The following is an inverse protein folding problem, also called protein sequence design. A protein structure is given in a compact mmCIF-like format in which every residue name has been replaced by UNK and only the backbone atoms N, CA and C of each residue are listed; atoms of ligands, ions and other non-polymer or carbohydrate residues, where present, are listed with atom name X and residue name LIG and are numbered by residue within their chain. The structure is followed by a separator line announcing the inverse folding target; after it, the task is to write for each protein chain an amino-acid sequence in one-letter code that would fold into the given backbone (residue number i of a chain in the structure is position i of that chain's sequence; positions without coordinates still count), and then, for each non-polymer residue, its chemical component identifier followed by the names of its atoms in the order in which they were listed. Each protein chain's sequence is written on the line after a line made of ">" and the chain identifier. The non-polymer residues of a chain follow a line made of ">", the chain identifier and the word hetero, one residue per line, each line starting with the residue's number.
data_IF_445318096714
#
_entry.id   IF_445318096714
#
_cell.length_a   1.000
_cell.length_b   1.000
_cell.length_c   1.000
_cell.angle_alpha   90.00
_cell.angle_beta   90.00
_cell.angle_gamma   90.00
#
_symmetry.space_group_name_H-M   'P 1'
#
loop_
_entity.id
_entity.type
_entity.pdbx_description
1 polymer ?
#
# COMPACT_ATOMS: atom_id res chain seq x y z
N UNK A 1 21.93 -23.62 -62.44
CA UNK A 1 20.60 -22.77 -62.05
C UNK A 1 20.30 -22.86 -60.50
N UNK A 2 20.84 -23.02 -60.06
CA UNK A 2 20.51 -23.56 -58.63
C UNK A 2 21.32 -22.61 -57.12
N UNK A 3 21.45 -21.77 -57.64
CA UNK A 3 22.57 -20.90 -56.70
C UNK A 3 22.04 -19.22 -56.34
N UNK A 4 20.83 -19.26 -57.30
CA UNK A 4 20.08 -17.22 -57.12
C UNK A 4 19.04 -17.63 -55.90
N UNK A 5 18.07 -19.13 -56.01
CA UNK A 5 17.21 -19.12 -54.79
C UNK A 5 17.41 -19.25 -53.46
N UNK A 6 18.23 -19.98 -53.35
CA UNK A 6 19.02 -20.02 -52.40
C UNK A 6 19.61 -18.86 -51.31
N UNK A 7 20.50 -17.96 -52.08
CA UNK A 7 20.83 -16.63 -51.57
C UNK A 7 19.69 -16.08 -51.34
N UNK A 8 18.35 -16.03 -51.79
CA UNK A 8 17.33 -14.49 -51.81
C UNK A 8 16.66 -15.25 -50.29
N UNK A 9 16.58 -16.70 -50.41
CA UNK A 9 15.51 -17.32 -49.06
C UNK A 9 16.74 -17.22 -47.83
N UNK A 10 18.14 -16.96 -47.87
CA UNK A 10 18.78 -17.37 -46.74
C UNK A 10 18.91 -15.79 -46.39
N UNK A 11 18.94 -14.68 -47.63
CA UNK A 11 18.86 -13.63 -46.80
C UNK A 11 17.02 -12.60 -46.62
N UNK A 12 16.30 -13.27 -46.62
CA UNK A 12 15.19 -13.42 -46.41
C UNK A 12 14.99 -13.66 -45.26
N UNK A 13 15.27 -14.76 -44.51
CA UNK A 13 15.34 -15.89 -43.27
C UNK A 13 15.85 -14.97 -42.15
N UNK A 14 17.45 -14.34 -42.54
CA UNK A 14 18.29 -13.37 -42.30
C UNK A 14 17.27 -12.09 -41.77
N UNK A 15 16.84 -11.32 -42.70
CA UNK A 15 16.39 -10.47 -42.37
C UNK A 15 15.28 -10.26 -41.61
N UNK A 16 14.05 -12.13 -41.96
CA UNK A 16 13.28 -12.22 -40.38
C UNK A 16 13.60 -12.21 -38.94
N UNK A 17 14.69 -12.95 -39.31
CA UNK A 17 15.27 -12.98 -37.55
C UNK A 17 16.54 -11.79 -37.00
N UNK A 18 16.99 -11.05 -37.88
CA UNK A 18 17.20 -9.92 -37.59
C UNK A 18 16.40 -8.66 -37.05
N UNK A 19 14.87 -8.86 -37.88
CA UNK A 19 14.04 -8.14 -37.55
C UNK A 19 13.41 -8.43 -35.77
N UNK A 20 13.09 -10.05 -36.04
CA UNK A 20 12.74 -10.40 -34.37
C UNK A 20 13.66 -10.01 -33.79
N UNK A 21 15.49 -9.92 -33.95
CA UNK A 21 16.55 -9.62 -32.52
C UNK A 21 16.21 -7.87 -33.15
N UNK A 22 15.68 -7.16 -33.81
CA UNK A 22 16.10 -5.84 -33.44
C UNK A 22 14.69 -5.34 -32.42
N UNK A 23 13.76 -6.15 -32.85
CA UNK A 23 12.00 -6.31 -32.32
C UNK A 23 11.87 -6.83 -30.66
N UNK A 24 13.47 -7.72 -30.21
CA UNK A 24 13.61 -8.00 -28.90
C UNK A 24 14.62 -7.18 -28.10
N UNK A 25 14.79 -5.49 -29.07
CA UNK A 25 16.07 -4.68 -28.21
C UNK A 25 14.63 -3.52 -27.94
N UNK A 26 14.01 -3.28 -28.35
CA UNK A 26 13.16 -2.42 -27.71
C UNK A 26 11.88 -2.83 -26.75
N UNK A 27 12.08 -2.74 -25.19
CA UNK A 27 10.87 -3.07 -24.55
C UNK A 27 9.46 -2.68 -25.05
N UNK A 28 9.87 -1.36 -25.18
CA UNK A 28 7.85 -1.27 -24.98
C UNK A 28 7.26 -1.34 -26.45
N UNK A 29 7.93 -1.95 -27.69
CA UNK A 29 7.74 -2.45 -28.71
C UNK A 29 7.61 -3.67 -28.56
N UNK A 30 8.02 -4.67 -27.37
CA UNK A 30 8.54 -5.99 -27.28
C UNK A 30 6.40 -6.18 -26.40
N UNK A 31 6.25 -5.49 -25.28
CA UNK A 31 5.64 -5.20 -24.03
C UNK A 31 4.30 -4.43 -25.20
N UNK A 32 4.30 -4.01 -26.22
CA UNK A 32 2.92 -3.59 -26.98
C UNK A 32 2.55 -5.09 -28.01
N UNK A 33 3.51 -5.69 -28.36
CA UNK A 33 3.03 -6.61 -28.92
C UNK A 33 2.31 -7.86 -27.71
N UNK A 34 3.24 -7.93 -26.94
CA UNK A 34 2.73 -8.72 -25.53
C UNK A 34 1.25 -8.64 -25.16
N UNK A 35 0.75 -7.36 -25.39
CA UNK A 35 -0.44 -6.66 -24.54
C UNK A 35 -1.23 -7.08 -26.13
N UNK A 36 -1.20 -6.95 -27.18
CA UNK A 36 -1.84 -7.13 -28.07
C UNK A 36 -2.04 -8.49 -28.20
N UNK A 37 -1.31 -9.30 -28.21
CA UNK A 37 -1.54 -11.04 -27.92
C UNK A 37 -2.36 -11.28 -26.89
N UNK A 38 -1.84 -10.69 -25.77
CA UNK A 38 -2.55 -11.34 -24.40
C UNK A 38 -4.30 -10.52 -24.73
N UNK A 39 -4.58 -9.48 -25.75
CA UNK A 39 -6.32 -8.69 -26.02
C UNK A 39 -6.61 -9.78 -26.88
N UNK A 40 -5.90 -10.37 -28.09
CA UNK A 40 -6.04 -11.03 -29.01
C UNK A 40 -6.85 -12.21 -28.43
N UNK A 41 -6.58 -12.80 -27.46
CA UNK A 41 -6.98 -14.05 -26.42
C UNK A 41 -8.37 -13.75 -25.60
N UNK A 42 -8.66 -12.46 -25.41
CA UNK A 42 -9.82 -12.21 -24.69
C UNK A 42 -10.90 -11.72 -25.30
N UNK A 43 -10.96 -11.32 -26.80
CA UNK A 43 -12.07 -11.01 -27.67
C UNK A 43 -12.47 -9.28 -27.49
N UNK A 44 -11.54 -8.78 -27.09
CA UNK A 44 -12.14 -7.35 -27.08
C UNK A 44 -11.95 -6.65 -28.65
N UNK A 45 -12.89 -5.45 -28.71
CA UNK A 45 -13.39 -4.80 -29.94
C UNK A 45 -12.34 -3.44 -29.67
N UNK A 46 -11.68 -3.97 -31.19
CA UNK A 46 -10.82 -2.79 -31.11
C UNK A 46 -11.58 -1.62 -31.76
N UNK A 47 -10.32 -0.57 -31.18
CA UNK A 47 -11.44 0.72 -32.02
C UNK A 47 -9.98 1.46 -32.08
N UNK A 48 -10.20 2.35 -33.93
CA UNK A 48 -9.56 2.94 -34.46
C UNK A 48 -9.40 4.08 -34.33
N UNK A 49 -7.97 5.51 -33.97
CA UNK A 49 -8.42 6.59 -33.83
C UNK A 49 -6.74 7.10 -33.62
N UNK A 50 -6.97 8.18 -34.12
CA UNK A 50 -5.62 9.07 -34.35
C UNK A 50 -4.54 9.06 -32.39
N UNK A 51 -5.97 9.25 -31.78
CA UNK A 51 -5.24 9.63 -30.44
C UNK A 51 -6.16 9.04 -29.50
N UNK A 52 -5.55 8.73 -28.46
CA UNK A 52 -6.27 8.09 -26.95
C UNK A 52 -7.94 9.11 -27.22
N UNK A 53 -8.12 9.82 -27.18
CA UNK A 53 -9.34 10.81 -26.99
C UNK A 53 -10.45 10.44 -28.14
N UNK A 54 -9.84 10.58 -29.45
CA UNK A 54 -10.40 10.08 -30.12
C UNK A 54 -10.78 8.71 -30.12
N UNK A 55 -10.12 8.18 -29.82
CA UNK A 55 -10.32 5.99 -29.58
C UNK A 55 -11.50 6.11 -28.37
N UNK A 56 -11.81 6.97 -27.21
CA UNK A 56 -12.53 7.01 -26.45
C UNK A 56 -13.62 7.25 -26.87
N UNK A 57 -14.02 8.50 -28.12
CA UNK A 57 -14.94 9.29 -27.93
C UNK A 57 -15.88 8.05 -29.32
N UNK A 58 -14.91 7.29 -30.07
CA UNK A 58 -15.36 6.34 -31.33
C UNK A 58 -16.05 4.83 -30.42
N UNK A 59 -15.25 4.61 -29.19
CA UNK A 59 -15.56 3.56 -28.06
C UNK A 59 -16.85 3.74 -27.85
N UNK A 60 -16.59 4.68 -27.18
CA UNK A 60 -18.29 5.62 -26.48
C UNK A 60 -19.81 5.52 -27.50
N UNK A 61 -19.42 6.19 -28.70
CA UNK A 61 -20.00 6.01 -29.77
C UNK A 61 -20.79 5.11 -30.28
N UNK A 62 -19.59 3.74 -30.42
CA UNK A 62 -20.10 2.30 -30.77
C UNK A 62 -20.34 1.39 -29.67
N UNK A 63 -20.34 1.37 -28.78
CA UNK A 63 -20.78 0.86 -27.32
C UNK A 63 -22.11 1.09 -27.54
N UNK A 64 -22.31 2.61 -27.58
CA UNK A 64 -23.99 3.05 -27.37
C UNK A 64 -24.55 2.56 -28.52
N UNK A 65 -24.06 2.78 -29.38
CA UNK A 65 -25.00 2.37 -30.96
C UNK A 65 -25.50 0.90 -30.71
N UNK A 66 -24.72 0.18 -30.29
CA UNK A 66 -24.90 -1.27 -30.33
C UNK A 66 -25.82 -2.07 -29.40
N UNK A 67 -25.49 -1.11 -28.33
CA UNK A 67 -26.66 -1.02 -27.04
C UNK A 67 -26.91 -0.23 -25.92
N UNK A 68 -27.70 0.77 -25.95
CA UNK A 68 -27.74 2.29 -25.62
C UNK A 68 -28.06 1.81 -24.22
N UNK A 69 -28.60 0.73 -23.87
CA UNK A 69 -28.78 0.61 -22.24
C UNK A 69 -27.68 -0.56 -21.61
N UNK A 70 -26.91 -1.23 -22.56
CA UNK A 70 -26.15 -2.27 -21.91
C UNK A 70 -24.70 -1.64 -21.22
N UNK A 71 -24.39 -1.43 -20.00
CA UNK A 71 -23.27 -0.94 -19.68
C UNK A 71 -21.67 -1.58 -20.59
N UNK A 72 -20.68 -1.17 -20.69
CA UNK A 72 -19.35 -1.26 -21.60
C UNK A 72 -18.13 -0.58 -20.98
N UNK A 73 -16.76 -1.28 -21.29
CA UNK A 73 -15.64 -0.59 -20.39
C UNK A 73 -15.35 -0.16 -21.72
N UNK A 74 -14.55 0.97 -21.91
CA UNK A 74 -13.28 1.37 -22.76
C UNK A 74 -12.16 0.28 -22.20
N UNK A 75 -10.78 0.40 -22.72
CA UNK A 75 -9.70 0.19 -22.02
C UNK A 75 -8.27 0.10 -22.93
N UNK A 76 -7.74 0.71 -22.61
CA UNK A 76 -6.01 1.00 -22.72
C UNK A 76 -5.11 0.14 -22.20
N UNK A 77 -4.16 0.02 -22.62
CA UNK A 77 -2.77 -0.68 -22.06
C UNK A 77 -1.68 1.04 -21.99
N UNK A 78 -0.83 0.60 -20.91
CA UNK A 78 -0.18 1.93 -20.60
C UNK A 78 1.49 2.02 -19.82
N UNK A 79 1.89 2.92 -20.03
CA UNK A 79 3.85 2.50 -19.55
C UNK A 79 3.55 2.15 -17.86
N UNK A 80 3.49 0.93 -17.51
CA UNK A 80 3.87 0.60 -15.91
C UNK A 80 5.42 0.80 -15.35
N UNK A 81 5.03 1.48 -14.22
CA UNK A 81 6.00 1.75 -13.34
C UNK A 81 6.98 0.46 -12.85
N UNK A 82 8.00 0.37 -12.76
CA UNK A 82 8.85 -1.04 -11.44
C UNK A 82 8.30 -0.82 -10.60
N UNK A 83 9.21 -2.48 -10.13
CA UNK A 83 8.45 -2.52 -8.58
C UNK A 83 6.74 -2.65 -7.93
N UNK A 84 5.88 -2.78 -8.76
CA UNK A 84 4.42 -2.84 -9.04
C UNK A 84 3.60 -4.19 -9.59
N UNK A 85 3.32 -4.97 -8.50
CA UNK A 85 2.31 -5.88 -9.17
C UNK A 85 0.98 -5.53 -8.90
N UNK A 86 -0.05 -6.11 -9.83
CA UNK A 86 -1.20 -5.96 -10.28
C UNK A 86 -2.30 -7.17 -9.89
N UNK A 87 -3.03 -8.19 -9.08
CA UNK A 87 -3.57 -9.09 -9.26
C UNK A 87 -2.92 -10.47 -9.05
N UNK A 88 -1.84 -10.02 -9.27
CA UNK A 88 -0.90 -11.61 -8.75
C UNK A 88 -0.68 -12.31 -7.41
N UNK A 89 -0.93 -13.24 -7.43
CA UNK A 89 -0.43 -14.35 -6.27
C UNK A 89 0.97 -14.58 -5.96
N UNK A 90 1.20 -14.58 -4.95
CA UNK A 90 2.72 -14.41 -4.37
C UNK A 90 2.82 -15.51 -3.01
N UNK A 91 3.98 -16.29 -3.25
CA UNK A 91 4.10 -17.35 -2.11
C UNK A 91 5.59 -16.16 -1.57
N UNK A 92 6.01 -16.60 0.34
CA UNK A 92 6.84 -15.76 1.08
C UNK A 92 6.87 -14.23 0.61
N UNK A 93 5.53 -13.53 -0.03
CA UNK A 93 5.71 -11.90 0.02
C UNK A 93 6.02 -11.23 1.31
N UNK A 94 6.78 -10.31 1.11
CA UNK A 94 7.65 -8.85 2.21
C UNK A 94 6.91 -7.69 1.05
N UNK A 95 6.63 -6.89 1.51
CA UNK A 95 6.13 -5.86 1.08
C UNK A 95 4.76 -5.44 1.79
N UNK A 96 3.75 -4.45 0.79
CA UNK A 96 2.27 -3.98 1.32
C UNK A 96 1.41 -4.43 0.23
N UNK A 97 0.73 -4.92 0.45
CA UNK A 97 -0.62 -5.13 -0.48
C UNK A 97 -1.44 -3.97 0.08
N UNK A 98 -1.96 -3.19 -1.03
CA UNK A 98 -2.93 -2.63 -0.73
C UNK A 98 -4.50 -3.16 -2.16
N UNK A 99 -5.66 -3.53 -1.28
CA UNK A 99 -6.81 -3.77 -1.80
C UNK A 99 -8.04 -3.18 -2.01
N UNK A 100 -8.48 -3.13 -2.87
CA UNK A 100 -9.62 -2.21 -3.48
C UNK A 100 -10.97 -3.27 -3.62
N UNK A 101 -11.99 -2.19 -2.84
CA UNK A 101 -13.43 -3.38 -3.04
C UNK A 101 -14.11 -4.18 -4.42
N UNK A 102 -12.79 -4.00 -5.57
CA UNK A 102 -13.28 -4.71 -6.44
C UNK A 102 -12.46 -5.71 -6.69
N UNK A 103 -12.35 -6.08 -5.76
CA UNK A 103 -11.18 -7.40 -6.16
C UNK A 103 -9.56 -7.18 -6.43
N UNK A 104 -9.08 -5.74 -7.10
CA UNK A 104 -8.07 -5.10 -8.00
C UNK A 104 -6.66 -5.53 -6.47
N UNK A 105 -5.47 -5.65 -6.60
CA UNK A 105 -4.56 -6.18 -5.49
C UNK A 105 -3.98 -5.17 -6.40
N UNK A 106 -3.21 -4.24 -5.42
CA UNK A 106 -2.02 -3.90 -6.03
C UNK A 106 -0.66 -4.80 -4.75
N UNK A 107 0.10 -4.97 -5.39
CA UNK A 107 1.24 -4.85 -3.96
C UNK A 107 3.00 -4.78 -4.54
N UNK A 108 4.01 -4.32 -3.23
CA UNK A 108 5.06 -3.60 -3.79
C UNK A 108 5.65 -3.86 -2.58
N UNK A 109 6.70 -4.96 -3.08
CA UNK A 109 7.52 -5.78 -2.18
C UNK A 109 8.23 -6.74 -3.07
N UNK A 110 8.57 -7.47 -2.11
CA UNK A 110 10.00 -8.93 -2.77
C UNK A 110 8.70 -10.14 -2.49
N UNK A 111 9.17 -10.82 -3.55
CA UNK A 111 8.54 -12.42 -3.15
C UNK A 111 9.87 -13.01 -3.26
N UNK A 112 10.07 -14.27 -2.40
CA UNK A 112 11.47 -14.88 -2.57
C UNK A 112 12.79 -14.32 -2.56
N UNK A 113 13.02 -12.57 -2.52
CA UNK A 113 13.90 -11.66 -2.28
C UNK A 113 13.88 -11.01 -3.97
N UNK A 114 12.80 -11.84 -4.61
CA UNK A 114 13.02 -10.66 -5.94
C UNK A 114 11.80 -9.67 -6.13
N UNK A 115 11.89 -8.37 -6.41
CA UNK A 115 10.84 -7.14 -6.59
C UNK A 115 9.75 -8.08 -7.67
N UNK A 116 8.60 -7.90 -7.21
CA UNK A 116 6.90 -8.37 -7.66
C UNK A 116 6.80 -7.41 -8.91
N UNK A 117 6.93 -7.74 -9.74
CA UNK A 117 5.92 -6.88 -10.97
C UNK A 117 5.11 -7.01 -12.14
N UNK A 118 4.43 -6.18 -12.53
CA UNK A 118 3.29 -6.86 -13.47
C UNK A 118 3.39 -5.79 -14.55
N UNK A 119 4.17 -6.16 -15.60
CA UNK A 119 4.13 -4.70 -16.47
C UNK A 119 2.91 -5.16 -17.40
N UNK A 120 2.14 -6.08 -18.08
CA UNK A 120 1.25 -5.71 -18.71
C UNK A 120 -0.28 -5.45 -18.43
N UNK A 121 -0.49 -4.58 -18.03
CA UNK A 121 -1.69 -3.78 -17.51
C UNK A 121 -2.65 -3.06 -18.33
N UNK A 122 -3.81 -2.98 -18.13
CA UNK A 122 -4.85 -1.95 -19.16
C UNK A 122 -5.65 -1.18 -17.68
N UNK A 123 -5.77 -0.14 -18.36
CA UNK A 123 -6.69 0.86 -17.55
C UNK A 123 -8.00 0.52 -18.23
N UNK A 124 -9.29 0.05 -17.29
CA UNK A 124 -10.52 -0.17 -17.66
C UNK A 124 -11.22 1.04 -17.10
N UNK A 125 -12.26 1.31 -17.96
CA UNK A 125 -13.51 2.32 -17.79
C UNK A 125 -14.61 1.78 -18.04
N UNK A 126 -15.63 1.79 -17.35
CA UNK A 126 -17.22 1.46 -17.16
C UNK A 126 -17.53 2.40 -17.50
N UNK A 127 -18.25 2.33 -18.84
CA UNK A 127 -19.73 3.76 -19.00
C UNK A 127 -21.20 2.55 -18.55
N UNK A 128 -21.49 3.50 -17.84
CA UNK A 128 -23.25 3.19 -17.88
C UNK A 128 -23.71 3.15 -19.02
N UNK A 129 -24.97 2.06 -18.97
CA UNK A 129 -25.68 2.31 -20.14
C UNK A 129 -26.74 3.34 -20.02
N UNK A 130 -27.66 4.19 -20.88
CA UNK A 130 -28.68 4.98 -20.63
C UNK A 130 -27.97 6.40 -20.30
N UNK A 131 -27.03 6.64 -19.78
CA UNK A 131 -25.91 7.99 -19.37
C UNK A 131 -25.10 8.03 -20.04
N UNK A 132 -24.57 9.29 -19.72
CA UNK A 132 -22.92 9.54 -19.98
C UNK A 132 -21.60 9.23 -18.91
N UNK A 133 -22.44 8.73 -17.56
CA UNK A 133 -21.63 8.46 -16.70
C UNK A 133 -20.75 7.55 -17.04
N UNK A 134 -19.20 7.86 -16.56
CA UNK A 134 -18.54 6.81 -15.91
C UNK A 134 -18.81 6.65 -14.51
N UNK A 135 -18.71 5.12 -14.27
CA UNK A 135 -18.72 4.49 -12.62
C UNK A 135 -18.08 4.06 -12.46
N UNK A 136 -16.76 3.46 -13.08
CA UNK A 136 -15.51 2.82 -12.29
C UNK A 136 -14.53 2.84 -13.22
N UNK A 137 -13.34 3.64 -12.79
CA UNK A 137 -11.91 3.35 -13.60
C UNK A 137 -11.45 2.23 -12.32
N UNK A 138 -10.50 1.10 -13.24
CA UNK A 138 -9.55 0.09 -12.39
C UNK A 138 -8.87 -0.50 -13.40
N UNK A 139 -7.46 -0.83 -12.84
CA UNK A 139 -6.35 -1.22 -13.47
C UNK A 139 -6.32 -2.97 -13.60
N UNK A 140 -6.32 -3.48 -14.43
CA UNK A 140 -6.46 -4.99 -14.68
C UNK A 140 -4.77 -5.82 -15.30
N UNK A 141 -4.71 -6.84 -14.38
CA UNK A 141 -3.62 -7.49 -14.85
C UNK A 141 -4.11 -8.44 -16.21
N UNK A 142 -3.42 -7.61 -17.62
CA UNK A 142 -4.22 -8.30 -19.02
C UNK A 142 -3.22 -9.66 -19.16
N UNK A 143 -1.98 -10.67 -19.01
CA UNK A 143 -1.76 -12.04 -18.28
C UNK A 143 -2.38 -12.67 -17.63
N UNK A 144 -3.76 -11.82 -17.05
CA UNK A 144 -4.80 -12.95 -16.25
C UNK A 144 -6.14 -13.03 -17.24
N UNK A 145 -6.87 -14.03 -17.10
CA UNK A 145 -8.41 -14.26 -18.04
C UNK A 145 -9.22 -13.45 -16.78
N UNK A 146 -10.22 -12.59 -17.18
CA UNK A 146 -11.12 -12.03 -16.47
C UNK A 146 -12.45 -11.94 -17.22
N UNK A 147 -13.25 -12.63 -16.51
CA UNK A 147 -14.97 -12.24 -16.80
C UNK A 147 -15.45 -10.41 -16.42
N UNK A 148 -14.88 -9.98 -17.42
CA UNK A 148 -16.08 -7.94 -17.61
C UNK A 148 -16.79 -8.11 -16.88
N UNK A 149 -17.48 -8.77 -15.98
CA UNK A 149 -18.96 -8.43 -15.96
C UNK A 149 -19.85 -9.05 -16.89
N UNK A 150 -19.65 -9.81 -18.44
CA UNK A 150 -20.19 -9.83 -19.66
C UNK A 150 -20.14 -9.23 -20.90
N UNK A 151 -19.79 -7.44 -19.84
CA UNK A 151 -19.87 -6.16 -20.80
C UNK A 151 -18.62 -6.37 -21.97
N UNK A 152 -19.05 -5.98 -22.84
CA UNK A 152 -18.10 -5.73 -24.09
C UNK A 152 -17.01 -5.01 -24.01
N UNK A 153 -15.73 -4.71 -23.88
CA UNK A 153 -14.63 -4.36 -23.58
C UNK A 153 -14.16 -3.77 -25.05
N UNK A 154 -14.33 -2.68 -25.65
CA UNK A 154 -13.35 -1.59 -26.36
C UNK A 154 -11.98 -1.06 -25.83
N UNK A 155 -11.55 -2.17 -27.00
CA UNK A 155 -9.93 -1.88 -26.63
C UNK A 155 -9.27 -0.81 -28.01
N UNK A 156 -8.52 0.24 -27.55
CA UNK A 156 -8.09 1.63 -27.73
C UNK A 156 -6.90 1.59 -27.82
N UNK A 157 -5.96 0.14 -27.96
CA UNK A 157 -4.53 0.05 -27.96
C UNK A 157 -3.85 0.61 -26.68
N UNK A 158 -2.31 0.88 -27.14
CA UNK A 158 -1.53 1.74 -26.11
C UNK A 158 -2.36 3.28 -26.26
N UNK A 159 -2.38 3.69 -24.92
CA UNK A 159 -2.08 4.86 -24.53
C UNK A 159 -1.50 5.78 -23.75
N UNK A 160 -0.44 6.71 -24.82
CA UNK A 160 0.83 7.43 -23.87
C UNK A 160 0.63 7.89 -22.94
N UNK A 161 1.86 8.23 -22.09
CA UNK A 161 1.78 8.95 -20.85
C UNK A 161 1.17 10.28 -20.61
N UNK A 162 1.72 10.98 -21.44
CA UNK A 162 0.57 12.44 -21.97
C UNK A 162 -0.80 12.55 -21.96
N UNK A 163 -1.05 11.39 -22.29
CA UNK A 163 -2.53 11.07 -22.82
C UNK A 163 -3.68 10.54 -21.73
N UNK A 164 -2.57 10.28 -21.18
CA UNK A 164 -3.38 8.89 -19.92
C UNK A 164 -3.46 9.31 -19.15
N UNK A 165 -2.51 10.20 -18.42
CA UNK A 165 -2.15 10.93 -17.07
C UNK A 165 -3.30 12.43 -17.52
N UNK A 166 -2.61 12.87 -18.66
CA UNK A 166 -4.38 14.36 -18.52
C UNK A 166 -5.70 13.98 -18.82
N UNK A 167 -6.02 12.59 -19.24
CA UNK A 167 -7.32 12.15 -18.80
C UNK A 167 -7.19 11.62 -17.38
N UNK A 168 -6.51 11.24 -16.96
CA UNK A 168 -6.69 10.67 -15.19
C UNK A 168 -6.73 11.75 -14.22
N UNK A 169 -6.06 12.98 -14.88
CA UNK A 169 -6.24 13.46 -13.49
C UNK A 169 -7.84 14.46 -13.96
N UNK A 170 -8.06 14.59 -15.13
CA UNK A 170 -9.47 15.30 -15.35
C UNK A 170 -10.34 14.54 -14.58
N UNK A 171 -10.65 13.29 -14.68
CA UNK A 171 -10.95 11.98 -13.90
C UNK A 171 -11.06 11.62 -12.29
N UNK A 172 -9.94 12.51 -11.69
CA UNK A 172 -9.64 12.38 -10.42
C UNK A 172 -10.47 13.51 -9.39
N UNK A 173 -10.26 14.65 -10.58
CA UNK A 173 -11.03 15.95 -10.11
C UNK A 173 -12.27 16.15 -10.55
N UNK A 174 -12.48 14.92 -11.41
CA UNK A 174 -14.28 15.09 -11.12
C UNK A 174 -15.45 14.93 -10.23
N UNK A 175 -16.63 15.16 -10.94
CA UNK A 175 -17.75 15.02 -9.92
C UNK A 175 -17.90 13.82 -9.88
N UNK A 176 -17.55 12.81 -10.37
CA UNK A 176 -17.95 11.08 -10.88
C UNK A 176 -17.87 10.37 -9.27
N UNK A 177 -18.42 9.57 -9.90
CA UNK A 177 -18.19 8.65 -8.02
C UNK A 177 -17.02 8.34 -7.65
N UNK A 178 -16.95 8.43 -6.60
CA UNK A 178 -15.79 7.84 -5.54
C UNK A 178 -14.69 6.71 -6.33
N UNK A 179 -15.10 6.01 -6.49
CA UNK A 179 -14.25 4.71 -7.56
C UNK A 179 -13.01 5.45 -8.62
N UNK A 180 -14.09 6.27 -9.69
CA UNK A 180 -13.62 6.77 -10.61
C UNK A 180 -12.37 7.75 -10.11
N UNK A 181 -12.75 8.66 -8.64
CA UNK A 181 -11.84 9.72 -8.47
C UNK A 181 -10.40 9.18 -7.83
N UNK A 182 -10.80 8.04 -6.91
CA UNK A 182 -9.71 7.12 -6.11
C UNK A 182 -8.85 6.40 -6.91
N UNK A 183 -9.61 5.37 -8.35
CA UNK A 183 -8.75 4.76 -8.71
C UNK A 183 -8.04 5.60 -10.13
N UNK A 184 -8.80 6.82 -10.36
CA UNK A 184 -7.84 7.13 -11.60
C UNK A 184 -6.52 8.15 -10.72
N UNK A 185 -6.25 8.18 -9.56
CA UNK A 185 -5.52 8.82 -8.71
C UNK A 185 -4.57 7.56 -8.61
N UNK A 186 -4.75 6.31 -8.24
CA UNK A 186 -4.27 5.25 -8.22
C UNK A 186 -3.30 4.75 -9.89
N UNK A 187 -4.15 4.37 -10.61
CA UNK A 187 -3.98 4.44 -11.94
C UNK A 187 -2.74 5.59 -12.29
N UNK A 188 -2.90 6.80 -11.84
CA UNK A 188 -1.66 7.85 -12.13
C UNK A 188 -0.41 7.55 -11.25
N UNK A 189 -0.39 6.73 -10.32
CA UNK A 189 0.46 6.22 -9.72
C UNK A 189 1.33 5.40 -9.75
N UNK A 190 0.84 4.32 -10.73
CA UNK A 190 1.43 3.22 -11.66
C UNK A 190 2.00 3.95 -12.63
N UNK A 191 1.92 4.58 -13.41
CA UNK A 191 2.85 5.27 -14.75
C UNK A 191 4.04 5.20 -14.17
N UNK A 192 4.89 5.02 -15.58
CA UNK A 192 6.12 5.21 -15.35
C UNK A 192 6.41 6.31 -16.31
N UNK A 193 6.47 7.41 -15.51
CA UNK A 193 6.51 8.75 -15.95
C UNK A 193 7.43 9.41 -14.80
N UNK A 194 8.33 10.60 -15.12
CA UNK A 194 8.33 11.20 -13.97
C UNK A 194 8.33 12.27 -13.31
N UNK A 195 6.76 13.18 -14.54
CA UNK A 195 5.51 13.80 -14.14
C UNK A 195 4.62 13.31 -12.52
N UNK A 196 4.61 11.94 -12.72
CA UNK A 196 3.62 11.36 -11.30
C UNK A 196 3.92 12.09 -9.83
N UNK A 197 5.46 12.23 -9.69
CA UNK A 197 5.02 13.04 -8.25
C UNK A 197 4.85 14.12 -8.00
N UNK A 198 5.50 15.19 -9.08
CA UNK A 198 4.73 16.22 -9.03
C UNK A 198 2.74 16.52 -9.42
N UNK A 199 2.20 15.30 -10.08
CA UNK A 199 0.67 15.48 -10.20
C UNK A 199 0.37 15.03 -8.49
N UNK A 200 0.79 14.16 -7.93
CA UNK A 200 0.71 13.24 -6.87
C UNK A 200 0.25 14.85 -6.33
N UNK A 201 1.78 15.26 -5.81
CA UNK A 201 1.89 16.63 -4.90
C UNK A 201 1.09 17.58 -4.99
N UNK A 202 0.54 18.04 -6.68
CA UNK A 202 -0.46 19.02 -7.00
C UNK A 202 -2.06 18.55 -6.48
N UNK A 203 -2.38 17.29 -6.08
CA UNK A 203 -3.64 17.12 -5.86
C UNK A 203 -3.68 17.28 -4.18
N UNK A 204 -2.58 16.44 -3.19
CA UNK A 204 -2.55 16.92 -2.18
C UNK A 204 -2.73 18.40 -2.02
N UNK A 205 -2.20 19.72 -2.40
CA UNK A 205 -2.05 20.72 -2.33
C UNK A 205 -3.93 21.09 -2.38
N UNK A 206 -3.91 20.03 -3.85
CA UNK A 206 -4.99 21.54 -4.34
C UNK A 206 -6.56 20.89 -4.37
N UNK A 207 -6.16 19.76 -4.41
CA UNK A 207 -7.87 18.72 -4.70
C UNK A 207 -8.94 19.09 -3.52
N UNK A 208 -9.93 19.37 -4.35
CA UNK A 208 -11.01 19.36 -2.79
C UNK A 208 -11.60 18.16 -2.44
N UNK A 209 -11.58 17.12 -3.17
CA UNK A 209 -11.92 15.72 -2.86
C UNK A 209 -10.84 14.70 -1.67
N UNK A 210 -11.47 14.58 -0.40
CA UNK A 210 -10.07 14.83 0.26
C UNK A 210 -9.92 13.03 0.26
N UNK A 211 -10.65 12.12 -0.53
CA UNK A 211 -9.76 11.05 -0.85
C UNK A 211 -9.21 10.98 -1.85
N UNK A 212 -9.08 11.93 -2.71
CA UNK A 212 -7.45 11.82 -3.86
C UNK A 212 -6.47 12.86 -2.88
N UNK A 213 -7.04 13.35 -1.95
CA UNK A 213 -5.78 13.86 -1.05
C UNK A 213 -5.00 12.65 -0.71
N UNK A 214 -6.04 12.27 -0.03
CA UNK A 214 -5.43 10.85 1.23
C UNK A 214 -4.73 9.86 0.01
N UNK A 215 -5.27 9.21 -0.55
CA UNK A 215 -4.55 8.70 -1.77
C UNK A 215 -3.74 9.25 -2.73
N UNK A 216 -3.44 9.80 -2.47
CA UNK A 216 -2.11 10.94 -3.11
C UNK A 216 -0.51 10.73 -2.47
N UNK A 217 -1.18 11.04 -1.08
CA UNK A 217 -0.58 11.02 -0.03
C UNK A 217 0.81 9.46 0.09
N UNK A 218 -0.74 8.57 0.10
CA UNK A 218 0.04 7.20 0.64
C UNK A 218 0.91 6.90 -0.81
N UNK A 219 0.50 7.35 -2.20
CA UNK A 219 1.36 6.97 -3.10
C UNK A 219 2.14 7.66 -3.44
N UNK A 220 2.68 9.07 -2.81
CA UNK A 220 3.78 9.24 -2.91
C UNK A 220 5.13 8.89 -1.70
N UNK A 221 4.41 7.69 -1.01
CA UNK A 221 5.58 7.15 -0.16
C UNK A 221 5.28 5.50 -0.65
N UNK A 222 4.85 5.77 -1.24
CA UNK A 222 5.12 4.16 -2.23
C UNK A 222 5.96 4.04 -3.74
N UNK A 223 6.16 5.87 -4.10
CA UNK A 223 6.80 5.84 -5.42
C UNK A 223 8.04 6.45 -5.31
N UNK A 224 8.73 6.56 -4.13
CA UNK A 224 9.77 6.93 -3.19
C UNK A 224 10.02 8.23 -3.63
N UNK A 225 11.17 8.65 -3.15
CA UNK A 225 12.18 10.81 -3.73
C UNK A 225 10.84 11.25 -3.15
N UNK A 226 10.11 11.43 -2.14
CA UNK A 226 8.83 12.56 -1.94
C UNK A 226 8.76 12.74 -0.09
N UNK A 227 10.04 11.73 0.54
CA UNK A 227 10.04 11.78 2.08
C UNK A 227 10.13 13.75 2.20
N UNK A 228 10.58 14.76 1.97
CA UNK A 228 10.90 15.76 2.40
C UNK A 228 9.31 16.53 1.65
N UNK A 229 9.09 15.96 1.12
CA UNK A 229 7.33 16.40 0.97
C UNK A 229 6.47 16.05 1.97
N UNK A 230 6.31 14.73 2.16
CA UNK A 230 5.59 13.92 3.36
C UNK A 230 5.94 14.39 4.42
N UNK A 231 7.86 14.78 4.83
CA UNK A 231 7.79 15.34 6.50
C UNK A 231 7.08 16.75 6.12
N UNK A 232 7.29 17.26 5.12
CA UNK A 232 6.32 18.92 5.80
C UNK A 232 4.97 19.19 5.77
N UNK A 233 4.56 18.31 5.07
CA UNK A 233 2.81 18.02 5.42
C UNK A 233 2.96 17.75 6.89
N UNK A 234 3.44 16.73 7.64
CA UNK A 234 3.06 16.27 9.28
C UNK A 234 3.75 17.18 9.67
N UNK A 235 4.65 18.47 9.84
CA UNK A 235 5.15 19.51 10.17
C UNK A 235 4.07 20.37 10.43
N UNK A 236 3.12 20.64 9.13
CA UNK A 236 2.40 22.01 8.65
C UNK A 236 1.22 21.82 10.13
N UNK A 237 1.11 22.39 11.06
CA UNK A 237 0.22 23.06 11.73
C UNK A 237 -1.05 23.29 11.45
N UNK A 238 -0.90 23.75 9.97
CA UNK A 238 -2.47 24.31 9.53
C UNK A 238 -2.83 23.33 8.47
N UNK A 239 -2.25 22.17 8.08
CA UNK A 239 -2.91 21.32 7.50
C UNK A 239 -3.85 20.33 8.10
N UNK A 240 -4.87 19.77 7.56
CA UNK A 240 -5.21 18.92 8.39
C UNK A 240 -5.01 17.56 8.94
N UNK A 241 -5.18 17.23 9.84
CA UNK A 241 -4.95 16.59 11.23
C UNK A 241 -5.01 14.94 10.48
N UNK A 242 -5.69 14.73 10.10
CA UNK A 242 -5.82 13.20 9.10
C UNK A 242 -4.88 13.34 7.97
N UNK A 243 -4.20 14.18 6.98
CA UNK A 243 -3.58 14.23 5.96
C UNK A 243 -1.95 14.30 6.61
N UNK A 244 -2.02 15.13 7.47
CA UNK A 244 -1.23 14.73 8.61
C UNK A 244 -0.57 13.45 9.16
N UNK A 245 -1.53 12.72 9.37
CA UNK A 245 -1.72 11.10 9.93
C UNK A 245 -0.80 10.41 8.73
N UNK A 246 -1.66 10.52 7.70
CA UNK A 246 -1.52 10.03 6.52
C UNK A 246 -0.21 10.54 6.07
N UNK A 247 0.41 11.20 5.89
CA UNK A 247 1.76 11.32 5.52
C UNK A 247 2.64 11.00 6.36
N UNK A 248 2.41 10.92 7.94
CA UNK A 248 3.40 10.04 9.12
C UNK A 248 3.27 8.84 8.83
N UNK A 249 2.22 8.00 8.02
CA UNK A 249 1.93 6.75 8.25
C UNK A 249 2.48 6.24 6.57
N UNK A 250 2.55 7.04 5.48
CA UNK A 250 2.81 7.09 4.03
C UNK A 250 4.79 6.75 4.10
N UNK A 251 5.12 7.50 4.90
CA UNK A 251 6.86 7.58 5.46
C UNK A 251 7.03 6.23 5.98
N UNK A 252 6.11 5.50 6.89
CA UNK A 252 6.74 4.88 7.80
C UNK A 252 6.77 3.48 6.98
N UNK A 253 5.47 3.04 5.86
CA UNK A 253 5.60 2.51 5.10
C UNK A 253 6.24 2.02 3.64
N UNK A 254 7.03 3.29 3.52
CA UNK A 254 7.69 3.68 2.61
C UNK A 254 9.24 2.87 2.54
N UNK A 255 9.80 2.78 0.72
CA UNK A 255 10.98 1.74 1.00
C UNK A 255 12.13 2.56 1.37
N UNK A 256 11.94 4.00 1.71
CA UNK A 256 13.53 4.83 1.87
C UNK A 256 14.08 4.52 3.19
N UNK A 257 15.06 4.11 3.04
CA UNK A 257 15.90 3.78 4.14
C UNK A 257 16.12 4.60 5.30
N UNK A 258 16.12 6.09 4.73
CA UNK A 258 16.12 7.57 5.88
C UNK A 258 14.54 7.10 6.59
N UNK A 259 13.43 6.49 5.76
CA UNK A 259 12.11 7.05 6.62
C UNK A 259 11.95 6.91 8.03
N UNK A 260 12.76 5.66 9.23
CA UNK A 260 12.52 5.78 10.43
C UNK A 260 13.36 6.57 11.21
N UNK A 261 14.29 7.31 10.18
CA UNK A 261 15.25 8.56 10.60
C UNK A 261 13.93 9.55 10.57
N UNK A 262 13.37 9.87 9.53
CA UNK A 262 12.97 10.70 9.15
C UNK A 262 11.68 10.86 10.52
N UNK A 263 11.05 9.79 10.71
CA UNK A 263 9.47 9.62 11.29
C UNK A 263 10.47 10.03 12.85
N UNK A 264 11.75 9.13 13.91
CA UNK A 264 12.25 9.85 14.83
C UNK A 264 12.58 11.47 14.74
N UNK A 265 12.54 12.14 13.64
CA UNK A 265 13.10 13.60 13.74
C UNK A 265 11.61 14.61 13.69
N UNK A 266 10.75 13.72 13.10
CA UNK A 266 9.20 14.41 13.27
C UNK A 266 8.85 14.37 14.35
N UNK A 267 9.02 13.17 15.16
CA UNK A 267 8.27 13.05 16.53
C UNK A 267 8.77 14.01 17.77
N UNK A 268 10.43 14.19 17.66
CA UNK A 268 10.69 15.48 18.42
C UNK A 268 9.72 16.66 18.02
N UNK A 269 9.48 16.92 16.74
CA UNK A 269 9.07 18.65 16.24
C UNK A 269 7.60 18.59 16.50
N UNK A 270 6.91 17.46 16.29
CA UNK A 270 5.31 18.07 16.36
C UNK A 270 4.82 17.84 17.44
N UNK A 271 3.57 18.62 17.55
CA UNK A 271 2.85 19.07 19.37
C UNK A 271 1.60 18.30 19.16
N UNK A 272 1.35 18.22 18.37
CA UNK A 272 -0.29 17.53 18.04
C UNK A 272 -0.22 15.88 18.62
N UNK A 273 -0.77 15.54 19.65
CA UNK A 273 -0.79 13.92 19.97
C UNK A 273 -1.07 12.90 19.31
N UNK A 274 -2.65 13.07 18.28
CA UNK A 274 -2.35 11.98 17.37
C UNK A 274 -1.75 11.75 16.28
N UNK A 275 -0.85 12.90 15.91
CA UNK A 275 0.33 12.41 14.76
C UNK A 275 1.64 12.37 15.59
N UNK A 276 1.44 12.25 16.93
CA UNK A 276 2.67 11.68 17.69
C UNK A 276 2.43 10.09 17.79
N UNK A 277 1.11 9.65 17.89
CA UNK A 277 0.51 8.37 18.10
C UNK A 277 0.72 7.86 16.73
N UNK A 278 0.11 8.59 15.52
CA UNK A 278 0.71 7.87 14.25
C UNK A 278 1.96 7.57 13.56
N UNK A 279 3.02 8.59 14.39
CA UNK A 279 4.19 8.73 14.15
C UNK A 279 4.61 7.01 14.52
N UNK A 280 4.57 6.64 15.99
CA UNK A 280 4.61 5.71 16.87
C UNK A 280 3.97 4.57 16.20
N UNK A 281 3.11 4.58 15.80
CA UNK A 281 2.45 3.26 15.01
C UNK A 281 3.45 2.98 13.57
N UNK A 282 4.05 4.10 13.06
CA UNK A 282 4.53 4.24 11.54
C UNK A 282 5.47 3.99 12.09
N UNK A 283 6.28 3.54 12.88
CA UNK A 283 7.94 3.45 13.49
C UNK A 283 7.95 1.98 13.73
N UNK A 284 6.24 1.56 14.52
CA UNK A 284 6.40 -0.01 14.76
C UNK A 284 6.12 -1.14 13.63
N UNK A 285 5.11 -0.19 12.45
CA UNK A 285 4.95 -1.14 11.41
C UNK A 285 6.51 -1.32 10.26
N UNK A 286 7.79 -0.07 10.54
CA UNK A 286 8.48 0.39 9.25
C UNK A 286 9.26 -1.42 8.87
N UNK A 287 9.97 -1.43 7.84
CA UNK A 287 10.92 -2.66 7.82
C UNK A 287 12.28 -2.57 8.70
N UNK A 288 12.71 -1.25 9.09
CA UNK A 288 13.84 -1.89 9.96
C UNK A 288 13.18 -1.72 11.66
N UNK A 289 12.90 -3.06 11.43
CA UNK A 289 12.22 -3.54 12.83
C UNK A 289 12.95 -2.97 14.33
N UNK A 290 14.56 -3.39 14.11
CA UNK A 290 15.21 -3.26 15.51
C UNK A 290 15.12 -1.73 15.89
N UNK A 291 15.29 -0.66 14.65
CA UNK A 291 15.71 0.43 15.19
C UNK A 291 13.78 1.08 15.23
N UNK A 292 13.14 0.51 14.73
CA UNK A 292 11.84 0.76 15.43
C UNK A 292 11.35 0.40 16.85
N UNK A 293 11.89 -1.04 16.87
CA UNK A 293 11.92 -1.63 18.74
C UNK A 293 12.67 -0.24 19.72
N UNK A 294 13.74 0.29 19.22
CA UNK A 294 14.74 1.21 19.76
C UNK A 294 13.96 2.28 20.13
N UNK A 295 13.24 2.90 18.62
CA UNK A 295 12.64 4.34 19.34
C UNK A 295 11.35 3.79 20.16
N UNK A 296 10.28 2.36 19.81
CA UNK A 296 9.58 2.53 21.26
C UNK A 296 9.74 2.79 22.34
N UNK A 297 11.17 1.65 22.76
CA UNK A 297 11.73 1.75 24.22
C UNK A 297 11.97 3.24 24.77
N UNK A 298 12.86 3.89 24.06
CA UNK A 298 13.23 5.42 23.94
C UNK A 298 12.15 6.07 24.38
N UNK A 299 10.61 6.22 23.88
CA UNK A 299 9.32 6.67 23.67
C UNK A 299 8.84 5.69 25.06
N UNK A 300 8.85 4.79 25.29
CA UNK A 300 7.82 4.05 26.52
C UNK A 300 8.76 5.08 28.04
N UNK A 301 10.44 4.58 28.23
CA UNK A 301 10.74 5.22 29.05
C UNK A 301 10.87 6.59 28.89
N UNK A 302 11.15 7.38 28.24
CA UNK A 302 11.46 8.92 28.73
C UNK A 302 10.30 9.61 27.76
N UNK A 303 9.71 9.46 27.53
CA UNK A 303 8.60 10.67 26.81
C UNK A 303 7.76 10.91 27.80
N UNK A 304 7.19 12.11 27.59
CA UNK A 304 6.51 13.55 29.04
C UNK A 304 5.34 13.14 29.05
N UNK A 305 4.36 13.13 27.59
CA UNK A 305 3.57 12.65 27.47
C UNK A 305 3.24 10.82 28.02
N UNK A 306 2.23 10.44 28.82
CA UNK A 306 1.90 9.44 29.26
C UNK A 306 1.21 8.44 28.30
N UNK A 307 0.31 9.40 27.57
CA UNK A 307 -0.57 8.38 26.79
C UNK A 307 0.31 7.73 25.23
N UNK A 308 1.64 9.05 24.93
CA UNK A 308 2.90 8.71 23.97
C UNK A 308 3.43 7.05 24.42
N UNK A 309 3.75 7.27 25.81
CA UNK A 309 4.44 6.07 26.47
C UNK A 309 3.44 4.87 26.12
N UNK A 310 1.84 4.85 26.95
CA UNK A 310 0.99 3.73 26.56
C UNK A 310 0.80 3.28 25.47
N UNK A 311 1.00 3.90 24.28
CA UNK A 311 0.94 3.78 23.13
C UNK A 311 1.98 3.09 22.49
N UNK A 312 3.37 3.46 22.95
CA UNK A 312 4.84 2.58 22.42
C UNK A 312 4.73 1.51 23.38
N UNK A 313 4.79 1.06 24.53
CA UNK A 313 4.13 -0.24 25.50
C UNK A 313 3.12 -1.16 24.28
N UNK A 314 1.79 -0.60 24.09
CA UNK A 314 1.17 -0.96 23.26
C UNK A 314 1.75 -1.90 22.40
N UNK A 315 2.26 -0.99 21.26
CA UNK A 315 3.28 -1.79 20.17
C UNK A 315 4.38 -2.54 20.75
N UNK A 316 5.17 -2.48 21.55
CA UNK A 316 6.13 -3.32 22.35
C UNK A 316 5.50 -4.94 22.66
N UNK A 317 4.33 -4.47 22.84
CA UNK A 317 3.48 -5.85 23.15
C UNK A 317 3.38 -6.55 21.76
N UNK A 318 2.74 -5.92 21.19
CA UNK A 318 2.70 -6.60 19.36
C UNK A 318 4.08 -7.17 18.83
N UNK A 319 5.64 -6.89 19.67
CA UNK A 319 6.53 -7.15 18.73
C UNK A 319 7.20 -8.45 19.44
N UNK A 320 7.43 -9.13 18.42
CA UNK A 320 8.03 -10.67 18.97
C UNK A 320 9.86 -10.17 19.45
N UNK A 321 10.28 -10.75 20.59
CA UNK A 321 12.04 -10.88 21.00
C UNK A 321 12.20 -10.33 22.22
N UNK A 322 13.11 -10.40 22.78
CA UNK A 322 13.42 -10.07 23.99
C UNK A 322 13.74 -9.18 24.44
N UNK A 323 14.24 -8.22 23.74
CA UNK A 323 14.41 -6.57 23.74
C UNK A 323 12.88 -6.19 24.06
N UNK A 324 12.02 -6.56 23.28
CA UNK A 324 10.56 -5.49 23.51
C UNK A 324 10.32 -6.35 24.83
N UNK A 325 10.45 -7.29 25.30
CA UNK A 325 10.25 -8.09 26.45
C UNK A 325 10.66 -7.48 27.80
N UNK A 326 11.88 -7.15 27.49
CA UNK A 326 12.84 -6.68 28.71
C UNK A 326 11.98 -5.22 28.50
N UNK A 327 12.30 -4.69 27.87
CA UNK A 327 11.97 -2.86 27.86
C UNK A 327 10.29 -2.77 28.77
N UNK A 328 9.32 -4.20 28.68
CA UNK A 328 8.27 -3.94 29.22
C UNK A 328 8.15 -4.42 30.66
N UNK A 329 8.88 -5.33 30.54
CA UNK A 329 9.12 -5.76 32.12
C UNK A 329 10.63 -4.91 33.06
N UNK A 330 11.03 -4.35 32.67
CA UNK A 330 11.60 -2.83 33.27
C UNK A 330 10.38 -2.21 33.40
N UNK A 331 10.18 -1.34 32.77
CA UNK A 331 8.75 -0.47 32.69
C UNK A 331 7.60 -0.67 34.08
N UNK A 332 7.82 -2.23 33.75
CA UNK A 332 6.82 -2.74 35.37
C UNK A 332 7.77 -2.62 36.63
N UNK A 333 8.98 -2.96 36.53
CA UNK A 333 9.71 -3.26 38.16
C UNK A 333 10.20 -1.08 38.11
N UNK A 334 10.27 -0.38 37.15
CA UNK A 334 10.70 1.09 37.29
C UNK A 334 9.80 1.67 38.55
N UNK A 335 10.41 1.61 39.79
CA UNK A 335 9.83 2.66 40.65
C UNK A 335 9.24 3.65 40.83
N UNK A 336 10.24 4.41 39.82
CA UNK A 336 9.35 5.82 39.56
C UNK A 336 8.56 6.07 37.89
N UNK A 337 8.05 4.98 37.50
CA UNK A 337 7.08 5.46 36.68
C UNK A 337 6.19 5.25 37.13
N UNK A 338 5.21 6.08 36.60
CA UNK A 338 3.48 6.46 37.10
C UNK A 338 2.82 5.10 37.01
N UNK A 339 1.81 4.68 37.68
CA UNK A 339 1.25 3.39 37.84
C UNK A 339 0.28 3.15 36.92
N UNK A 340 -0.36 4.29 36.24
CA UNK A 340 -1.10 3.56 34.69
C UNK A 340 -0.10 3.49 34.04
N UNK A 341 0.96 4.14 33.67
CA UNK A 341 1.85 3.23 32.62
C UNK A 341 2.38 2.00 33.17
N UNK A 342 2.40 1.44 34.39
CA UNK A 342 2.87 0.36 34.53
C UNK A 342 1.81 -0.75 34.27
N UNK A 343 0.87 -0.33 35.11
CA UNK A 343 -0.56 -1.31 34.85
C UNK A 343 -0.73 -1.53 32.80
N UNK A 344 -0.51 -0.58 31.90
CA UNK A 344 -0.24 -0.82 30.77
C UNK A 344 0.90 -1.78 30.06
N UNK A 345 2.08 -1.47 30.66
CA UNK A 345 2.92 -2.41 30.61
C UNK A 345 2.65 -3.84 31.06
N UNK A 346 2.30 -3.48 32.33
CA UNK A 346 1.18 -4.85 32.40
C UNK A 346 0.45 -5.77 31.39
N UNK A 347 -0.57 -4.96 30.78
CA UNK A 347 -1.18 -4.94 29.78
C UNK A 347 -0.76 -5.84 28.36
N UNK A 348 0.44 -4.95 28.08
CA UNK A 348 0.95 -4.98 26.95
C UNK A 348 1.97 -6.67 26.82
N UNK A 349 2.10 -6.99 28.65
CA UNK A 349 2.81 -8.49 28.18
C UNK A 349 1.43 -9.59 28.20
N UNK A 350 0.13 -9.15 28.63
CA UNK A 350 -0.86 -10.59 28.56
C UNK A 350 -1.09 -10.31 27.46
N UNK A 351 -0.49 -10.10 26.07
CA UNK A 351 -0.74 -9.52 24.52
C UNK A 351 -0.06 -10.53 23.81
N UNK A 352 1.14 -11.16 24.67
CA UNK A 352 2.34 -11.41 24.23
C UNK A 352 1.70 -13.56 24.49
N UNK A 353 2.95 -14.04 23.67
CA UNK A 353 2.98 -15.89 23.76
C UNK A 353 2.51 -16.00 24.90
N UNK A 354 2.07 -17.08 25.20
CA UNK A 354 1.53 -17.47 26.99
C UNK A 354 2.59 -17.98 27.45
N UNK A 355 4.07 -18.24 26.88
CA UNK A 355 5.11 -19.06 28.12
C UNK A 355 6.15 -17.89 27.72
N UNK A 356 5.87 -16.57 27.68
CA UNK A 356 6.51 -15.28 27.51
C UNK A 356 5.50 -14.53 28.77
N UNK A 357 4.01 -14.35 28.70
CA UNK A 357 3.18 -13.43 29.59
C UNK A 357 3.25 -14.19 30.73
N UNK A 358 2.92 -15.55 30.73
CA UNK A 358 2.22 -16.34 32.51
C UNK A 358 3.42 -16.00 33.75
N UNK A 359 4.26 -16.90 33.25
CA UNK A 359 5.32 -16.30 34.31
C UNK A 359 5.91 -14.83 34.30
N UNK A 360 5.84 -14.32 33.74
CA UNK A 360 6.11 -12.51 33.98
C UNK A 360 5.10 -12.29 35.11
N UNK A 361 3.27 -12.47 34.66
CA UNK A 361 2.51 -12.02 35.38
C UNK A 361 2.15 -12.90 36.71
N UNK A 362 2.51 -13.76 36.52
CA UNK A 362 2.71 -14.25 37.85
C UNK A 362 3.75 -13.94 38.81
N UNK A 363 5.07 -13.42 38.61
CA UNK A 363 6.11 -12.91 39.28
C UNK A 363 5.33 -11.60 39.76
N UNK A 364 4.95 -10.52 39.09
CA UNK A 364 4.23 -9.37 39.05
C UNK A 364 3.05 -9.13 40.25
N UNK A 365 2.24 -10.49 40.00
CA UNK A 365 1.52 -10.55 41.25
C UNK A 365 1.90 -10.72 42.40
N UNK A 366 3.03 -11.98 42.24
CA UNK A 366 3.40 -12.16 43.76
C UNK A 366 4.50 -10.62 44.23
N UNK A 367 5.00 -9.97 43.72
CA UNK A 367 6.39 -9.83 44.11
C UNK A 367 6.04 -8.04 43.63
N UNK A 368 4.99 -7.22 43.19
CA UNK A 368 4.87 -5.70 42.85
C UNK A 368 5.00 -4.99 43.84
N UNK A 369 5.75 -4.12 44.21
CA UNK A 369 5.12 -3.29 45.08
C UNK A 369 3.73 -2.70 45.29
N UNK A 370 3.28 -2.25 44.63
CA UNK A 370 2.11 -1.72 43.83
C UNK A 370 0.65 -2.15 43.84
N UNK A 371 0.22 -2.85 44.86
CA UNK A 371 -1.19 -3.56 44.62
C UNK A 371 -2.12 -2.95 43.66
N UNK A 372 -2.13 -2.11 42.96
CA UNK A 372 -2.87 -1.59 41.74
C UNK A 372 -2.49 -2.45 40.36
N UNK A 373 -1.13 -2.25 40.46
CA UNK A 373 -0.13 -3.34 39.11
C UNK A 373 -0.48 -4.79 39.53
N UNK A 374 -0.32 -5.27 41.04
CA UNK A 374 -0.61 -6.53 41.09
C UNK A 374 -1.65 -7.03 40.97
N UNK A 375 -2.80 -6.14 41.01
CA UNK A 375 -4.35 -6.24 40.71
C UNK A 375 -4.61 -6.41 38.96
N UNK A 376 -3.65 -5.52 38.57
CA UNK A 376 -3.97 -5.51 37.25
C UNK A 376 -2.83 -7.01 36.58
N UNK A 377 -1.93 -7.29 37.28
CA UNK A 377 -1.67 -8.46 37.05
C UNK A 377 -2.72 -10.05 36.92
N UNK A 378 -3.40 -10.01 38.63
CA UNK A 378 -4.10 -11.10 38.34
C UNK A 378 -5.23 -10.92 37.32
N UNK A 379 -5.68 -9.67 37.56
CA UNK A 379 -7.08 -9.51 36.60
C UNK A 379 -6.33 -9.98 34.91
N UNK A 380 -5.35 -9.93 34.48
CA UNK A 380 -4.75 -10.54 32.78
C UNK A 380 -4.80 -12.09 33.23
N UNK A 381 -3.86 -12.37 34.17
CA UNK A 381 -3.97 -14.05 34.56
C UNK A 381 -5.17 -15.12 34.41
N UNK A 382 -6.14 -14.26 34.98
CA UNK A 382 -7.82 -14.75 34.50
C UNK A 382 -8.14 -14.88 33.43
N UNK A 383 -7.89 -14.01 32.45
CA UNK A 383 -8.43 -13.88 31.18
C UNK A 383 -7.81 -15.32 30.25
N UNK A 384 -6.72 -16.05 30.64
CA UNK A 384 -5.76 -16.44 30.06
C UNK A 384 -6.39 -18.39 29.96
N UNK A 385 -7.04 -18.42 31.21
CA UNK A 385 -7.18 -20.10 31.06
C UNK A 385 -5.88 -21.08 31.11
N UNK A 386 -5.16 -20.48 31.74
CA UNK A 386 -3.40 -21.66 31.55
C UNK A 386 -3.89 -22.34 32.70
N UNK A 387 -3.42 -23.73 32.76
CA UNK A 387 -2.81 -24.35 33.95
C UNK A 387 -2.00 -23.50 34.87
N UNK A 388 -0.71 -23.04 34.66
CA UNK A 388 -0.07 -22.27 35.70
C UNK A 388 -1.14 -21.01 36.60
N UNK A 389 -1.89 -20.35 35.44
CA UNK A 389 -2.43 -18.99 36.42
C UNK A 389 -3.62 -19.94 37.13
N UNK A 390 -3.88 -21.10 36.95
CA UNK A 390 -4.69 -21.82 38.01
C UNK A 390 -4.09 -22.43 39.31
N UNK A 391 -3.05 -23.04 39.08
CA UNK A 391 -2.39 -23.35 40.25
C UNK A 391 -2.27 -22.14 40.82
N UNK A 392 -1.24 -20.93 40.32
CA UNK A 392 -0.84 -19.77 41.13
C UNK A 392 -2.26 -19.18 41.92
N UNK A 393 -3.45 -19.04 41.47
CA UNK A 393 -4.65 -19.03 42.13
C UNK A 393 -5.02 -19.68 43.28
N UNK A 394 -4.77 -21.42 42.63
CA UNK A 394 -5.04 -22.13 44.27
C UNK A 394 -4.26 -21.79 44.92
N UNK A 395 -2.47 -21.77 45.05
CA UNK A 395 -1.96 -21.79 45.96
C UNK A 395 -2.27 -20.12 46.64
N UNK A 396 -2.66 -19.22 46.52
CA UNK A 396 -3.14 -17.94 47.17
C UNK A 396 -4.18 -17.69 47.70
N UNK A 397 -5.04 -18.88 47.24
CA UNK A 397 -6.59 -18.44 48.17
C UNK A 397 -6.27 -19.83 49.20
N UNK A 398 -5.35 -20.72 49.05
CA UNK A 398 -5.25 -21.44 50.34
C UNK A 398 -4.36 -21.34 51.17
N UNK A 399 -3.64 -19.96 51.70
CA UNK A 399 -2.96 -19.02 52.21
C UNK A 399 -3.93 -18.27 53.11
#
# INVERSE_FOLDING_TARGET
>A
MRTRKQITLVAAVLLIVSVAYIQSRNPARAEEARSEVSVQGQGFITVDGPDLKSKIDAAIKQGRARSPQTPFWTAYSFDVRPGVAVDAEWRNFKGSTTSYSEGTNISIGTSGGVTVETRNLGIFMLHEGGTSSMTRVEVYNLDRRREYSGYPVYWLGRGGNEESLNLLRILAESNAARKVTEHATVAIALHDDPRVGEILKNFVRNSQVEKVRSTAVFWLGQIGGEQTFLADLVRNEGENTEVRKQAAFAIGVSKDQTALASLQSLYGGVTNREVKKQIIFAASINENKDAGVDFLIKVAGSDADREARKQALFWLGQKAGERSLGALSDTINNSDADTEVQKHAVFAISQRARDESIPLLIKTARTHAKPEVRKQAMFWLGQTGDDRALEFFKEILTK
#
